data_IF_688236231407
#
_entry.id   IF_688236231407
#
_cell.length_a   1.000
_cell.length_b   1.000
_cell.length_c   1.000
_cell.angle_alpha   90.00
_cell.angle_beta   90.00
_cell.angle_gamma   90.00
#
_symmetry.space_group_name_H-M   'P 1'
#
loop_
_entity.id
_entity.type
_entity.pdbx_description
1 polymer ?
#
# COMPACT_ATOMS: atom_id res chain seq x y z
N UNK A 1 4.40 -12.78 -77.91
CA UNK A 1 5.07 -13.82 -76.68
C UNK A 1 5.86 -12.65 -76.14
N UNK A 2 4.80 -12.04 -74.74
CA UNK A 2 5.32 -12.13 -73.59
C UNK A 2 4.03 -12.37 -72.64
N UNK A 3 4.30 -12.69 -71.74
CA UNK A 3 3.74 -12.95 -70.03
C UNK A 3 2.93 -13.21 -69.53
N UNK A 4 2.43 -14.30 -69.70
CA UNK A 4 0.94 -14.94 -69.33
C UNK A 4 1.55 -15.44 -67.31
N UNK A 5 2.53 -15.39 -67.50
CA UNK A 5 3.42 -16.04 -65.96
C UNK A 5 2.99 -15.36 -64.65
N UNK A 6 2.83 -14.09 -64.60
CA UNK A 6 3.29 -13.43 -63.14
C UNK A 6 2.14 -13.38 -61.50
N UNK A 7 0.37 -13.93 -62.77
CA UNK A 7 -0.89 -14.02 -61.92
C UNK A 7 -0.85 -15.14 -61.28
N UNK A 8 0.13 -16.33 -61.89
CA UNK A 8 -0.59 -17.55 -61.06
C UNK A 8 0.17 -17.41 -59.54
N UNK A 9 1.93 -17.18 -59.61
CA UNK A 9 2.35 -17.11 -58.25
C UNK A 9 1.81 -16.13 -57.38
N UNK A 10 1.45 -15.22 -57.70
CA UNK A 10 0.80 -14.51 -56.18
C UNK A 10 0.27 -14.78 -55.89
N UNK A 11 -1.22 -15.85 -56.53
CA UNK A 11 -2.09 -16.71 -56.04
C UNK A 11 -2.11 -17.66 -54.88
N UNK A 12 -0.92 -18.13 -55.56
CA UNK A 12 -0.39 -19.71 -54.84
C UNK A 12 0.21 -18.88 -53.51
N UNK A 13 1.22 -17.85 -53.56
CA UNK A 13 1.54 -17.43 -52.39
C UNK A 13 0.78 -16.85 -51.61
N UNK A 14 -0.44 -15.68 -51.17
CA UNK A 14 -1.51 -15.76 -50.54
C UNK A 14 -2.36 -17.19 -50.16
N UNK A 15 -2.58 -18.22 -50.79
CA UNK A 15 -3.35 -19.07 -50.29
C UNK A 15 -2.13 -19.95 -49.12
N UNK A 16 -0.61 -19.98 -49.08
CA UNK A 16 0.22 -20.61 -48.79
C UNK A 16 0.29 -20.10 -46.72
N UNK A 17 0.24 -18.44 -47.25
CA UNK A 17 0.43 -17.68 -46.19
C UNK A 17 -0.33 -17.58 -45.22
N UNK A 18 -1.77 -17.83 -46.23
CA UNK A 18 -3.45 -18.10 -45.25
C UNK A 18 -3.07 -19.37 -44.75
N UNK A 19 -3.05 -20.54 -45.33
CA UNK A 19 -2.65 -21.76 -44.44
C UNK A 19 -1.87 -21.27 -43.34
N UNK A 20 -0.32 -21.21 -43.02
CA UNK A 20 0.13 -21.07 -42.06
C UNK A 20 -0.14 -20.23 -41.26
N UNK A 21 -1.12 -19.08 -41.16
CA UNK A 21 -1.88 -18.55 -40.17
C UNK A 21 -2.79 -19.30 -39.40
N UNK A 22 -3.37 -19.82 -40.48
CA UNK A 22 -4.28 -21.00 -39.41
C UNK A 22 -4.00 -21.57 -39.15
N UNK A 23 -2.83 -22.46 -39.50
CA UNK A 23 -2.08 -23.66 -38.82
C UNK A 23 -1.38 -23.01 -37.38
N UNK A 24 -0.94 -21.71 -37.66
CA UNK A 24 -0.30 -21.37 -36.07
C UNK A 24 -1.66 -20.79 -35.22
N UNK A 25 -2.36 -20.27 -35.36
CA UNK A 25 -3.60 -20.13 -34.62
C UNK A 25 -4.34 -21.10 -34.03
N UNK A 26 -4.25 -22.71 -34.76
CA UNK A 26 -5.11 -24.03 -34.37
C UNK A 26 -3.70 -24.30 -33.32
N UNK A 27 -2.55 -24.09 -33.48
CA UNK A 27 -1.50 -24.75 -32.48
C UNK A 27 -1.14 -23.44 -31.51
N UNK A 28 -1.68 -22.36 -31.26
CA UNK A 28 -1.74 -21.58 -29.99
C UNK A 28 -2.96 -21.72 -29.78
N UNK A 29 -4.22 -22.18 -30.27
CA UNK A 29 -5.27 -22.36 -29.50
C UNK A 29 -5.14 -23.54 -29.16
N UNK A 30 -4.71 -24.42 -29.49
CA UNK A 30 -4.10 -26.15 -28.98
C UNK A 30 -3.32 -26.25 -27.92
N UNK A 31 -2.01 -25.26 -27.94
CA UNK A 31 -1.10 -25.01 -26.84
C UNK A 31 -1.75 -24.45 -25.05
N UNK A 32 -2.56 -23.41 -25.90
CA UNK A 32 -3.47 -23.29 -24.74
C UNK A 32 -4.40 -23.63 -23.93
N UNK A 33 -5.17 -24.47 -24.50
CA UNK A 33 -6.41 -25.39 -24.28
C UNK A 33 -5.04 -26.94 -23.46
N UNK A 34 -4.20 -27.25 -24.09
CA UNK A 34 -3.57 -28.00 -22.87
C UNK A 34 -2.69 -27.68 -21.86
N UNK A 35 -2.22 -26.26 -22.20
CA UNK A 35 -1.38 -25.71 -20.73
C UNK A 35 -2.50 -25.26 -19.88
N UNK A 36 -4.02 -25.26 -20.22
CA UNK A 36 -5.17 -24.55 -18.99
C UNK A 36 -5.39 -25.96 -18.74
N UNK A 37 -5.23 -27.20 -19.32
CA UNK A 37 -5.76 -28.44 -18.72
C UNK A 37 -4.50 -28.91 -18.16
N UNK A 38 -3.62 -28.68 -18.42
CA UNK A 38 -2.09 -28.91 -17.19
C UNK A 38 -2.08 -28.22 -15.99
N UNK A 39 -3.01 -26.84 -15.93
CA UNK A 39 -2.94 -26.16 -15.40
C UNK A 39 -4.09 -26.23 -14.09
N UNK A 40 -5.14 -26.60 -14.79
CA UNK A 40 -6.50 -27.61 -13.78
C UNK A 40 -6.30 -28.99 -13.19
N UNK A 41 -5.38 -29.78 -13.81
CA UNK A 41 -4.96 -30.88 -13.38
C UNK A 41 -3.83 -30.45 -11.99
N UNK A 42 -2.82 -29.84 -12.32
CA UNK A 42 -2.31 -29.54 -10.95
C UNK A 42 -2.79 -28.68 -10.06
N UNK A 43 -3.87 -27.85 -9.92
CA UNK A 43 -5.04 -27.31 -9.31
C UNK A 43 -5.64 -28.71 -8.42
N UNK A 44 -6.39 -29.30 -9.25
CA UNK A 44 -6.82 -30.20 -8.32
C UNK A 44 -5.71 -31.35 -7.69
N UNK A 45 -5.06 -31.62 -8.40
CA UNK A 45 -3.52 -32.58 -7.19
C UNK A 45 -3.53 -32.05 -5.97
N UNK A 46 -3.04 -30.27 -5.73
CA UNK A 46 -2.54 -29.58 -4.92
C UNK A 46 -3.62 -29.35 -3.71
N UNK A 47 -5.10 -29.32 -4.45
CA UNK A 47 -6.27 -29.34 -3.40
C UNK A 47 -6.49 -30.75 -2.80
N UNK A 48 -6.14 -31.75 -3.23
CA UNK A 48 -6.14 -33.00 -3.01
C UNK A 48 -5.71 -33.29 -1.94
N UNK A 49 -3.84 -33.04 -2.05
CA UNK A 49 -2.78 -32.63 -1.21
C UNK A 49 -3.43 -32.11 0.28
N UNK A 50 -3.91 -30.95 -0.42
CA UNK A 50 -4.01 -29.88 1.39
C UNK A 50 -5.27 -30.76 2.24
N UNK A 51 -6.44 -31.06 1.28
CA UNK A 51 -7.69 -31.46 2.00
C UNK A 51 -6.92 -33.33 3.01
N UNK A 52 -6.04 -33.83 2.11
CA UNK A 52 -5.99 -34.97 2.75
C UNK A 52 -4.74 -34.37 4.10
N UNK A 53 -3.76 -33.36 4.14
CA UNK A 53 -3.08 -32.65 4.96
C UNK A 53 -3.78 -32.05 6.45
N UNK A 54 -5.14 -31.27 6.10
CA UNK A 54 -6.37 -31.20 6.94
C UNK A 54 -6.65 -32.46 7.34
N UNK A 55 -7.06 -33.43 6.66
CA UNK A 55 -8.10 -34.64 7.47
C UNK A 55 -6.94 -35.42 8.40
N UNK A 56 -5.72 -35.58 8.17
CA UNK A 56 -5.07 -35.81 8.79
C UNK A 56 -3.88 -35.61 10.08
N UNK A 57 -4.32 -34.02 10.37
CA UNK A 57 -4.29 -33.09 11.63
C UNK A 57 -5.76 -33.09 12.32
N UNK A 58 -6.83 -33.39 11.72
CA UNK A 58 -7.66 -33.55 12.38
C UNK A 58 -7.75 -34.61 12.89
N UNK A 59 -7.63 -36.01 12.39
CA UNK A 59 -6.97 -37.36 13.20
C UNK A 59 -6.22 -37.88 14.42
N UNK A 60 -5.48 -37.02 13.92
CA UNK A 60 -3.98 -36.57 14.78
C UNK A 60 -4.87 -35.92 16.06
N UNK A 61 -5.18 -34.55 16.11
CA UNK A 61 -6.26 -33.87 17.07
C UNK A 61 -7.10 -35.13 17.70
N UNK A 62 -7.92 -35.62 17.35
CA UNK A 62 -8.69 -36.36 17.72
C UNK A 62 -8.14 -37.86 18.49
N UNK A 63 -7.08 -38.30 18.02
CA UNK A 63 -6.33 -39.20 18.79
C UNK A 63 -5.40 -38.38 20.50
N UNK A 64 -5.09 -37.52 20.10
CA UNK A 64 -4.40 -37.10 21.22
C UNK A 64 -5.82 -36.83 22.29
N UNK A 65 -6.84 -36.02 22.31
CA UNK A 65 -7.57 -35.31 22.66
C UNK A 65 -8.22 -37.06 23.48
N UNK A 66 -8.19 -38.38 23.23
CA UNK A 66 -8.53 -39.41 23.34
C UNK A 66 -7.72 -39.94 24.65
N UNK A 67 -6.23 -39.43 24.31
CA UNK A 67 -5.39 -40.40 24.84
C UNK A 67 -5.13 -39.32 26.21
N UNK A 68 -5.42 -38.06 26.64
CA UNK A 68 -5.82 -37.22 27.26
C UNK A 68 -6.79 -37.59 28.24
N UNK A 69 -7.99 -38.29 27.53
CA UNK A 69 -9.26 -38.58 28.55
C UNK A 69 -9.09 -40.13 29.23
N UNK A 70 -8.06 -40.74 28.99
CA UNK A 70 -7.57 -42.04 29.46
C UNK A 70 -6.07 -41.62 30.67
N UNK A 71 -5.96 -40.73 30.52
CA UNK A 71 -4.73 -40.21 31.48
C UNK A 71 -5.50 -39.49 33.28
N UNK A 72 -6.77 -38.66 32.49
CA UNK A 72 -6.76 -38.26 33.75
C UNK A 72 -7.87 -38.77 35.38
N UNK A 73 -8.17 -40.42 35.09
CA UNK A 73 -8.96 -41.12 35.72
C UNK A 73 -8.13 -41.57 36.49
N UNK A 74 -6.83 -41.62 36.68
CA UNK A 74 -6.25 -42.29 37.70
C UNK A 74 -5.45 -41.56 38.86
N UNK A 75 -5.83 -40.81 39.30
CA UNK A 75 -5.15 -40.16 40.40
C UNK A 75 -6.46 -39.58 41.57
N UNK A 76 -6.49 -40.36 42.14
CA UNK A 76 -7.18 -39.84 43.61
C UNK A 76 -7.65 -41.40 44.24
N UNK A 77 -6.57 -41.75 44.88
CA UNK A 77 -6.69 -42.55 46.55
C UNK A 77 -5.44 -42.91 46.99
N UNK A 78 -5.62 -42.67 48.45
CA UNK A 78 -4.59 -43.10 49.55
C UNK A 78 -2.94 -42.16 49.89
N UNK A 79 -2.56 -41.73 50.56
CA UNK A 79 -2.63 -41.95 52.28
C UNK A 79 -1.64 -42.10 52.70
N UNK A 80 -0.91 -41.42 54.16
CA UNK A 80 -0.32 -42.08 54.98
C UNK A 80 1.43 -42.07 54.71
N UNK A 81 2.30 -42.52 55.27
CA UNK A 81 2.71 -41.60 56.38
C UNK A 81 4.22 -41.80 56.20
N UNK A 82 4.22 -40.79 57.88
CA UNK A 82 5.96 -40.81 58.26
C UNK A 82 6.98 -40.59 58.27
N UNK A 83 7.31 -39.51 59.16
CA UNK A 83 9.38 -39.40 59.36
C UNK A 83 10.27 -39.05 58.27
N UNK A 84 11.80 -38.62 58.47
CA UNK A 84 12.23 -38.00 59.77
C UNK A 84 13.45 -37.37 59.47
N UNK A 85 13.99 -36.16 60.23
CA UNK A 85 15.33 -35.58 60.65
C UNK A 85 16.01 -35.48 59.12
N UNK A 86 16.96 -34.42 59.21
CA UNK A 86 17.68 -33.72 60.13
C UNK A 86 18.62 -32.72 59.39
N UNK A 87 18.80 -30.95 60.40
CA UNK A 87 20.06 -30.30 60.15
C UNK A 87 21.14 -30.46 59.50
N UNK A 88 21.90 -29.93 58.56
CA UNK A 88 21.97 -28.67 58.38
C UNK A 88 23.85 -28.47 58.21
N UNK A 89 24.20 -27.77 57.44
CA UNK A 89 26.04 -27.63 57.21
C UNK A 89 26.43 -27.36 56.45
N UNK A 90 26.88 -25.42 56.55
CA UNK A 90 27.95 -24.79 55.85
C UNK A 90 27.77 -24.44 54.18
N UNK A 91 28.07 -23.23 54.23
CA UNK A 91 28.88 -22.54 53.50
C UNK A 91 29.79 -23.00 52.77
N UNK A 92 30.41 -22.36 51.46
CA UNK A 92 31.83 -21.54 51.22
C UNK A 92 31.77 -22.24 49.45
N UNK A 93 32.13 -20.30 49.10
CA UNK A 93 32.29 -19.80 47.96
C UNK A 93 32.83 -20.66 46.96
N UNK A 94 32.71 -20.59 45.65
CA UNK A 94 33.47 -20.20 44.03
C UNK A 94 32.94 -20.61 43.61
N UNK A 95 32.98 -20.23 41.99
CA UNK A 95 32.39 -20.46 40.53
C UNK A 95 32.10 -19.61 39.89
N UNK A 96 32.92 -18.34 39.08
CA UNK A 96 32.05 -17.71 38.02
C UNK A 96 31.47 -18.46 36.85
N UNK A 97 30.62 -17.73 36.00
CA UNK A 97 30.02 -17.54 34.85
C UNK A 97 29.06 -19.07 34.18
N UNK A 98 28.18 -17.67 34.59
CA UNK A 98 26.69 -17.74 33.76
C UNK A 98 26.43 -16.68 32.40
N UNK A 99 26.46 -16.98 31.00
CA UNK A 99 26.11 -15.68 30.25
C UNK A 99 24.27 -15.93 30.25
N UNK A 100 23.91 -14.49 30.25
CA UNK A 100 22.86 -14.58 29.75
C UNK A 100 22.52 -13.22 28.95
N UNK A 101 22.76 -13.43 27.46
CA UNK A 101 21.56 -12.35 26.54
C UNK A 101 20.35 -12.56 26.87
N UNK A 102 19.85 -12.09 27.35
CA UNK A 102 18.11 -11.90 27.15
C UNK A 102 17.68 -10.78 25.80
N UNK A 103 17.61 -11.24 24.88
CA UNK A 103 16.46 -10.49 24.02
C UNK A 103 15.54 -10.22 23.95
N UNK A 104 15.40 -9.66 24.81
CA UNK A 104 13.55 -8.76 24.90
C UNK A 104 13.16 -7.57 24.22
N UNK A 105 12.77 -8.44 22.80
CA UNK A 105 12.11 -7.82 22.12
C UNK A 105 10.50 -6.82 22.22
N UNK A 106 11.24 -5.18 22.80
CA UNK A 106 9.88 -4.97 23.33
C UNK A 106 9.80 -3.60 23.23
N UNK A 107 8.55 -3.50 21.52
CA UNK A 107 8.30 -2.48 20.75
C UNK A 107 7.69 -1.62 21.57
N UNK A 108 8.42 -0.68 21.98
CA UNK A 108 8.59 0.68 22.25
C UNK A 108 8.42 1.73 21.21
N UNK A 109 6.83 2.23 21.36
CA UNK A 109 6.55 3.57 20.73
C UNK A 109 7.39 4.66 21.08
N UNK A 110 8.93 4.29 19.84
CA UNK A 110 9.59 5.88 20.11
C UNK A 110 8.87 6.87 19.28
N UNK A 111 9.31 8.12 20.13
CA UNK A 111 9.46 8.85 19.56
C UNK A 111 10.33 9.05 18.56
N UNK A 112 10.06 8.63 17.25
CA UNK A 112 11.42 8.39 15.80
C UNK A 112 11.76 9.54 15.74
N UNK A 113 12.58 10.33 16.32
CA UNK A 113 13.59 11.54 16.01
C UNK A 113 14.18 11.39 14.32
N UNK A 114 13.40 12.09 13.34
CA UNK A 114 13.54 11.96 11.99
C UNK A 114 14.50 13.11 11.58
N UNK A 115 15.31 14.29 12.75
CA UNK A 115 16.21 15.36 12.47
C UNK A 115 15.62 16.34 12.12
N UNK A 116 16.53 17.40 12.20
CA UNK A 116 16.18 18.96 11.49
C UNK A 116 16.27 19.31 10.57
N UNK A 117 15.74 20.82 10.54
CA UNK A 117 15.75 21.50 8.76
C UNK A 117 16.07 22.42 9.68
N UNK A 118 17.48 23.10 8.91
CA UNK A 118 17.73 24.49 8.93
C UNK A 118 17.11 25.24 7.86
N UNK A 119 16.80 26.40 7.85
CA UNK A 119 16.16 27.01 6.81
C UNK A 119 16.42 28.45 6.65
N UNK A 120 16.57 29.65 5.82
CA UNK A 120 16.28 30.79 6.40
C UNK A 120 15.25 31.24 5.03
N UNK A 121 14.40 32.21 5.51
CA UNK A 121 13.59 33.36 4.75
C UNK A 121 13.49 34.94 5.31
N UNK A 122 13.34 35.44 3.44
CA UNK A 122 13.62 36.82 3.81
C UNK A 122 12.56 36.99 2.66
N UNK A 123 11.96 38.29 2.92
CA UNK A 123 10.92 38.90 1.87
C UNK A 123 11.39 40.35 1.33
N UNK A 124 12.03 40.45 0.22
CA UNK A 124 12.34 41.96 -0.56
C UNK A 124 11.03 42.71 -0.72
N UNK A 125 10.33 43.60 0.07
CA UNK A 125 9.62 44.73 -0.41
C UNK A 125 9.90 44.99 -1.68
N UNK A 126 10.90 45.51 -1.79
CA UNK A 126 11.25 46.52 -2.88
C UNK A 126 11.64 45.93 -4.09
N UNK A 127 11.26 44.00 -4.24
CA UNK A 127 11.74 43.57 -5.51
C UNK A 127 10.72 42.58 -5.43
N UNK A 128 9.52 42.90 -4.58
CA UNK A 128 8.75 41.91 -4.37
C UNK A 128 8.88 40.32 -4.45
N UNK A 129 10.51 40.47 -4.03
CA UNK A 129 10.53 38.38 -4.04
C UNK A 129 10.68 37.63 -2.91
N UNK A 130 10.18 37.00 -2.73
CA UNK A 130 9.92 35.75 -1.63
C UNK A 130 11.49 35.06 -1.22
N UNK A 131 12.67 34.90 -1.01
CA UNK A 131 13.81 34.54 -0.85
C UNK A 131 13.33 33.01 0.47
N UNK A 132 13.84 31.94 -0.05
CA UNK A 132 14.24 30.36 0.45
C UNK A 132 15.42 30.12 0.71
N UNK A 133 15.94 29.99 1.98
CA UNK A 133 17.42 29.20 1.74
C UNK A 133 17.37 28.04 2.47
N UNK A 134 17.74 26.77 1.68
CA UNK A 134 17.61 25.27 1.99
C UNK A 134 18.49 25.26 2.88
N UNK A 135 19.44 25.45 4.35
CA UNK A 135 20.36 25.35 4.60
C UNK A 135 21.23 24.08 4.86
N UNK A 136 20.56 23.43 5.87
CA UNK A 136 21.23 21.72 5.73
C UNK A 136 20.33 21.08 6.60
N UNK A 137 20.01 19.70 7.05
CA UNK A 137 19.64 18.67 7.77
C UNK A 137 20.69 18.60 8.76
N UNK A 138 20.13 18.20 10.10
CA UNK A 138 21.00 17.31 11.05
C UNK A 138 19.92 16.13 11.45
N UNK A 139 20.66 14.90 11.93
CA UNK A 139 20.33 13.84 12.53
C UNK A 139 19.11 12.95 11.39
N UNK A 140 19.08 13.07 10.14
CA UNK A 140 18.39 12.33 9.68
C UNK A 140 18.71 10.89 9.94
N UNK A 141 17.32 10.35 9.65
CA UNK A 141 17.10 8.75 10.10
C UNK A 141 17.29 8.08 8.74
N UNK A 142 17.99 7.56 8.63
CA UNK A 142 18.78 6.77 7.83
C UNK A 142 17.65 5.46 7.04
N UNK A 143 17.32 5.95 5.75
CA UNK A 143 15.95 4.84 5.03
C UNK A 143 16.96 3.78 3.75
N UNK A 144 18.58 4.28 4.03
CA UNK A 144 18.78 2.82 3.07
C UNK A 144 19.39 1.85 3.77
N UNK A 145 19.13 0.48 4.27
CA UNK A 145 19.12 -0.16 4.61
C UNK A 145 20.62 -0.77 4.22
N UNK A 146 20.82 -0.90 3.80
CA UNK A 146 22.82 -1.47 3.36
C UNK A 146 23.27 -0.60 3.84
N UNK A 147 23.51 0.66 3.92
CA UNK A 147 24.98 1.62 3.94
C UNK A 147 24.34 2.30 5.74
N UNK A 148 23.20 2.24 6.32
CA UNK A 148 22.68 3.03 7.57
C UNK A 148 22.88 4.60 6.81
N UNK A 149 22.78 5.04 5.84
CA UNK A 149 23.15 6.51 5.15
C UNK A 149 21.54 6.84 4.47
N UNK A 150 21.75 8.14 3.89
CA UNK A 150 20.52 7.97 2.67
C UNK A 150 21.12 9.12 1.78
N UNK A 151 20.66 9.45 0.34
CA UNK A 151 20.71 10.39 -0.16
C UNK A 151 19.70 11.65 -0.24
N UNK A 152 20.01 12.42 0.92
CA UNK A 152 19.06 13.53 1.24
C UNK A 152 19.17 14.06 0.10
N UNK A 153 17.39 15.12 -0.09
CA UNK A 153 17.52 16.08 -0.82
C UNK A 153 15.91 17.00 -0.30
N UNK A 154 15.89 17.98 0.05
CA UNK A 154 14.69 18.91 0.06
C UNK A 154 13.74 19.21 -1.09
N UNK A 155 12.26 18.70 -1.20
CA UNK A 155 11.74 19.40 -1.61
C UNK A 155 10.91 20.60 -1.29
N UNK A 156 11.03 21.96 -1.71
CA UNK A 156 10.07 23.33 -1.23
C UNK A 156 9.00 23.60 -2.04
N UNK A 157 7.81 23.60 -1.43
CA UNK A 157 6.22 23.99 -2.17
C UNK A 157 5.84 24.88 -1.54
N UNK A 158 5.22 25.94 -2.28
CA UNK A 158 4.63 27.36 -1.83
C UNK A 158 2.89 26.29 -1.82
N UNK A 159 2.62 27.01 -1.01
CA UNK A 159 0.73 26.60 -0.82
C UNK A 159 0.10 27.80 -0.67
N UNK A 160 -1.46 27.73 -1.31
CA UNK A 160 -1.76 26.67 -1.15
C UNK A 160 -1.62 26.46 -3.32
N UNK A 161 -0.83 27.96 -3.63
CA UNK A 161 -0.88 27.48 -5.05
C UNK A 161 0.79 26.64 -5.11
N UNK A 162 0.28 24.99 -5.48
CA UNK A 162 1.06 24.05 -6.09
C UNK A 162 1.48 24.07 -6.89
N UNK A 163 1.65 25.40 -7.71
CA UNK A 163 2.83 25.76 -8.99
C UNK A 163 4.09 25.91 -8.78
N UNK A 164 4.20 26.43 -7.32
CA UNK A 164 5.65 26.96 -7.32
C UNK A 164 6.56 25.43 -6.65
N UNK A 165 7.02 25.05 -7.04
CA UNK A 165 7.80 23.44 -6.52
C UNK A 165 9.15 23.41 -7.13
N UNK A 166 10.47 23.53 -5.85
CA UNK A 166 11.60 23.35 -6.34
C UNK A 166 12.13 22.63 -4.92
N UNK A 167 13.53 22.13 -5.81
CA UNK A 167 14.02 21.26 -5.11
C UNK A 167 15.38 21.64 -4.81
N UNK A 168 16.10 20.84 -3.94
CA UNK A 168 17.53 20.87 -3.78
C UNK A 168 18.48 19.99 -4.69
N UNK A 169 19.59 20.30 -5.02
CA UNK A 169 20.27 19.16 -5.09
C UNK A 169 20.71 17.88 -4.22
N UNK A 170 20.81 16.90 -4.64
CA UNK A 170 21.09 15.19 -4.37
C UNK A 170 22.19 15.36 -3.55
N UNK A 171 22.50 15.27 -2.39
CA UNK A 171 23.71 14.82 -1.36
C UNK A 171 24.09 13.71 -1.02
N UNK A 172 24.81 12.77 -1.05
CA UNK A 172 25.28 11.16 -1.33
C UNK A 172 25.18 10.75 0.02
N UNK A 173 25.35 9.74 0.48
CA UNK A 173 25.18 9.08 1.92
C UNK A 173 25.60 9.95 3.13
N UNK A 174 24.78 10.64 3.17
CA UNK A 174 24.98 12.00 4.66
C UNK A 174 23.23 11.80 5.13
N UNK A 175 23.40 11.65 6.89
CA UNK A 175 22.77 11.74 8.03
C UNK A 175 22.57 13.65 7.65
N UNK A 176 23.65 14.08 7.36
CA UNK A 176 23.92 15.99 7.83
C UNK A 176 23.98 16.47 6.84
N UNK A 177 23.39 16.35 5.80
CA UNK A 177 23.45 17.54 4.23
C UNK A 177 23.30 18.55 4.64
N UNK A 178 24.58 19.39 4.06
CA UNK A 178 24.54 20.89 3.43
C UNK A 178 23.76 21.11 2.27
N UNK A 179 23.28 21.90 2.41
CA UNK A 179 22.59 22.10 0.63
C UNK A 179 23.46 23.87 0.24
N UNK A 180 22.85 24.82 1.04
CA UNK A 180 22.82 25.98 1.29
C UNK A 180 22.46 26.44 -0.09
N UNK A 181 21.02 26.51 -0.61
CA UNK A 181 20.70 26.64 -2.14
C UNK A 181 19.56 27.60 -1.85
N UNK A 182 19.33 28.74 -2.10
CA UNK A 182 18.74 29.49 -2.37
C UNK A 182 17.93 29.60 -3.76
N UNK A 183 16.19 29.49 -2.88
CA UNK A 183 15.10 29.56 -4.18
C UNK A 183 14.29 31.04 -3.77
N UNK A 184 14.64 31.55 -5.21
CA UNK A 184 13.86 33.23 -5.50
C UNK A 184 12.68 33.10 -6.10
N UNK A 185 11.01 33.79 -5.38
CA UNK A 185 10.11 33.40 -5.68
C UNK A 185 9.66 34.80 -6.15
N UNK A 186 9.73 35.27 -7.40
CA UNK A 186 9.27 36.63 -7.83
C UNK A 186 7.67 36.89 -7.91
N UNK A 187 7.33 38.31 -8.15
CA UNK A 187 6.14 38.52 -7.58
C UNK A 187 5.37 38.08 -6.73
N UNK A 188 5.84 38.10 -5.81
CA UNK A 188 5.65 37.96 -4.34
C UNK A 188 4.82 39.15 -3.86
N UNK A 189 3.61 39.17 -3.44
CA UNK A 189 2.77 40.15 -2.35
C UNK A 189 2.53 40.05 -1.06
N UNK A 190 2.70 41.41 -0.16
CA UNK A 190 2.32 41.41 0.77
C UNK A 190 1.13 40.07 1.59
N UNK A 191 0.19 40.38 1.03
CA UNK A 191 -1.01 40.05 1.12
C UNK A 191 -0.94 38.22 0.84
N UNK A 192 0.23 38.06 -0.08
CA UNK A 192 0.38 36.38 -0.57
C UNK A 192 1.26 35.91 1.09
N UNK A 193 2.15 36.90 1.66
CA UNK A 193 2.47 36.25 2.86
C UNK A 193 2.14 36.27 4.22
N UNK A 194 0.67 36.72 3.92
CA UNK A 194 -0.20 35.97 4.98
C UNK A 194 -1.16 35.04 4.80
N UNK A 195 -0.85 34.08 3.58
CA UNK A 195 -2.04 33.37 3.45
C UNK A 195 -1.10 32.13 2.88
N UNK A 196 0.21 32.07 2.52
CA UNK A 196 0.87 31.53 1.89
C UNK A 196 1.81 30.37 3.01
N UNK A 197 1.63 29.02 2.94
CA UNK A 197 2.91 28.29 3.75
C UNK A 197 4.22 27.86 2.84
N UNK A 198 5.31 27.62 3.47
CA UNK A 198 6.28 26.62 3.04
C UNK A 198 5.91 25.19 3.34
N UNK A 199 6.00 24.68 3.05
CA UNK A 199 6.17 23.23 2.77
C UNK A 199 7.34 22.39 2.28
N UNK A 200 7.78 21.91 3.56
CA UNK A 200 9.13 21.36 3.22
C UNK A 200 8.75 19.71 3.32
N UNK A 201 9.14 18.71 2.29
CA UNK A 201 9.49 17.26 2.47
C UNK A 201 10.68 16.85 2.34
N UNK A 202 11.30 16.29 3.03
CA UNK A 202 12.51 15.53 2.89
C UNK A 202 12.57 14.72 2.72
N UNK A 203 13.30 13.79 1.85
CA UNK A 203 13.32 12.71 0.94
C UNK A 203 14.88 12.07 0.91
N UNK A 204 14.62 10.38 0.73
CA UNK A 204 16.33 10.04 0.56
C UNK A 204 16.21 9.41 -0.97
N UNK A 205 16.68 9.61 -1.73
CA UNK A 205 17.14 9.36 -3.38
C UNK A 205 17.07 7.67 -3.61
N UNK A 206 16.44 7.16 -4.25
CA UNK A 206 16.96 5.67 -4.66
C UNK A 206 17.33 5.55 -6.26
N UNK A 207 17.83 4.78 -6.62
CA UNK A 207 18.38 4.48 -8.08
C UNK A 207 16.98 3.45 -8.35
N UNK A 208 16.89 2.21 -8.26
CA UNK A 208 16.09 1.36 -8.45
C UNK A 208 14.78 1.33 -7.89
N UNK A 209 14.54 2.44 -7.10
CA UNK A 209 12.96 2.37 -6.36
C UNK A 209 12.17 3.61 -6.77
N UNK A 210 11.62 3.85 -5.78
CA UNK A 210 10.76 5.18 -5.65
C UNK A 210 11.38 5.75 -4.64
N UNK A 211 11.29 7.33 -4.59
CA UNK A 211 12.00 7.67 -3.34
C UNK A 211 11.53 7.55 -2.15
N UNK A 212 11.99 7.74 -0.91
CA UNK A 212 11.63 7.37 0.60
C UNK A 212 11.03 8.35 0.78
N UNK A 213 10.12 9.32 1.54
CA UNK A 213 10.00 10.08 2.47
C UNK A 213 10.76 9.42 3.48
N UNK A 214 11.55 10.68 4.43
CA UNK A 214 12.02 10.92 5.59
C UNK A 214 10.97 11.59 6.66
N UNK A 215 10.40 12.49 6.07
CA UNK A 215 9.12 13.39 6.64
C UNK A 215 9.25 14.83 6.25
N UNK A 216 8.23 15.57 6.67
CA UNK A 216 7.35 16.99 6.03
C UNK A 216 7.25 17.62 7.41
N UNK A 217 7.44 18.68 7.06
CA UNK A 217 6.78 20.21 8.16
C UNK A 217 6.26 21.06 7.15
N UNK A 218 5.04 21.66 7.93
CA UNK A 218 4.60 23.43 7.06
C UNK A 218 4.76 24.32 8.21
N UNK A 219 5.49 25.52 7.61
CA UNK A 219 5.73 26.73 7.88
C UNK A 219 4.75 27.62 7.25
N UNK A 220 3.94 28.68 7.94
CA UNK A 220 3.04 29.41 7.41
C UNK A 220 3.73 30.97 7.76
N UNK A 221 4.46 30.96 6.27
CA UNK A 221 4.93 32.88 6.37
C UNK A 221 4.40 33.69 7.47
N UNK A 222 3.29 33.97 7.57
CA UNK A 222 2.83 35.24 8.48
C UNK A 222 3.23 34.72 9.76
N UNK A 223 3.75 33.38 10.60
CA UNK A 223 4.12 32.95 11.71
C UNK A 223 5.51 33.67 11.69
N UNK A 224 6.43 33.67 10.79
CA UNK A 224 8.00 34.35 10.74
C UNK A 224 8.20 35.40 10.38
N UNK A 225 7.25 36.85 10.11
CA UNK A 225 7.21 37.96 10.97
C UNK A 225 8.04 38.41 10.06
N UNK A 226 8.00 38.23 8.62
CA UNK A 226 8.82 38.78 7.64
C UNK A 226 8.75 40.11 7.43
N UNK A 227 8.92 41.15 8.43
CA UNK A 227 8.58 42.63 8.14
C UNK A 227 10.35 43.19 8.21
N UNK A 228 10.70 43.66 7.46
CA UNK A 228 11.64 44.81 6.68
C UNK A 228 13.32 43.87 7.28
N UNK A 229 13.65 43.04 5.60
CA UNK A 229 14.61 43.25 5.27
C UNK A 229 15.59 41.84 5.96
N UNK A 230 15.07 41.50 7.31
CA UNK A 230 15.85 40.52 8.23
C UNK A 230 15.45 38.93 7.59
N UNK A 231 16.71 38.61 7.37
CA UNK A 231 16.77 37.00 6.96
C UNK A 231 16.03 36.58 8.03
N UNK A 232 15.14 35.76 8.46
CA UNK A 232 14.79 34.74 9.88
C UNK A 232 15.46 33.21 9.41
N UNK A 233 16.56 33.40 10.42
CA UNK A 233 17.28 31.96 10.16
C UNK A 233 16.13 30.56 11.65
N UNK A 234 15.55 29.43 10.81
CA UNK A 234 14.44 28.58 11.76
C UNK A 234 14.79 27.38 11.48
N UNK A 235 15.00 26.79 12.35
CA UNK A 235 15.22 24.97 12.70
C UNK A 235 14.38 24.81 12.98
N UNK A 236 13.34 23.35 12.27
CA UNK A 236 12.28 23.02 12.36
C UNK A 236 12.67 21.40 12.37
N UNK A 237 11.61 20.77 13.32
CA UNK A 237 11.66 18.96 13.48
C UNK A 237 10.85 18.40 12.34
N UNK A 238 11.71 17.58 12.06
CA UNK A 238 11.23 17.02 10.69
C UNK A 238 10.15 16.14 11.50
N UNK A 239 8.85 15.93 10.35
CA UNK A 239 7.90 15.07 11.60
C UNK A 239 7.49 14.13 10.30
N UNK A 240 6.63 12.65 10.51
CA UNK A 240 6.26 11.62 10.17
C UNK A 240 5.44 11.99 8.93
N UNK A 241 5.83 11.81 7.82
CA UNK A 241 3.87 11.75 7.12
C UNK A 241 3.19 10.62 7.19
N UNK A 242 1.73 11.20 8.05
CA UNK A 242 0.79 10.67 8.05
C UNK A 242 -0.44 10.66 7.76
N UNK A 243 -0.75 9.82 7.71
CA UNK A 243 -2.35 9.94 7.40
C UNK A 243 -3.17 10.24 8.06
N UNK A 244 -3.82 11.75 8.14
CA UNK A 244 -4.82 12.47 8.71
C UNK A 244 -5.89 11.67 8.37
N UNK A 245 -6.67 11.06 9.39
CA UNK A 245 -7.88 10.39 9.01
C UNK A 245 -9.06 11.50 9.43
N UNK A 246 -10.37 11.48 8.99
CA UNK A 246 -11.22 12.26 9.00
C UNK A 246 -11.90 11.98 10.42
N UNK A 247 -11.84 12.86 11.52
CA UNK A 247 -12.59 12.46 12.29
C UNK A 247 -13.69 11.82 12.52
N UNK A 248 -14.69 12.17 11.72
CA UNK A 248 -15.88 11.49 11.49
C UNK A 248 -16.20 9.91 10.92
N UNK A 249 -14.91 10.18 9.66
CA UNK A 249 -15.54 9.05 8.80
C UNK A 249 -14.43 8.41 8.53
N UNK A 250 -13.42 8.87 9.62
CA UNK A 250 -11.98 7.86 9.67
C UNK A 250 -11.18 7.90 8.15
N UNK A 251 -11.07 7.10 7.43
CA UNK A 251 -10.29 6.58 6.56
C UNK A 251 -10.94 7.35 5.09
N UNK A 252 -12.58 7.66 5.01
CA UNK A 252 -13.56 7.60 4.10
C UNK A 252 -14.13 6.49 3.81
N UNK A 253 -15.24 6.61 2.72
CA UNK A 253 -16.35 5.63 2.21
C UNK A 253 -15.94 5.56 0.50
N UNK A 254 -15.88 4.45 -0.07
CA UNK A 254 -16.33 4.33 -1.65
C UNK A 254 -17.98 3.29 -1.50
N UNK A 255 -18.56 4.35 -2.47
CA UNK A 255 -19.85 3.37 -3.29
C UNK A 255 -19.43 2.68 -4.30
N UNK A 256 -19.42 1.30 -4.27
CA UNK A 256 -19.47 0.31 -5.10
C UNK A 256 -20.68 -0.45 -5.16
N UNK A 257 -20.55 -0.47 -6.96
CA UNK A 257 -21.70 -1.38 -7.28
C UNK A 257 -21.35 -2.63 -8.08
N UNK A 258 -21.92 -3.98 -7.55
CA UNK A 258 -22.07 -5.00 -8.25
C UNK A 258 -23.00 -5.58 -9.08
N UNK A 259 -22.65 -6.60 -9.74
CA UNK A 259 -23.53 -7.57 -11.08
C UNK A 259 -22.77 -8.67 -11.32
N UNK A 260 -23.49 -9.93 -10.37
CA UNK A 260 -22.85 -11.12 -11.37
C UNK A 260 -23.91 -11.89 -12.07
N UNK A 261 -23.27 -11.92 -13.38
CA UNK A 261 -23.74 -12.84 -14.40
C UNK A 261 -22.95 -14.16 -14.08
N UNK A 262 -24.27 -14.78 -14.23
CA UNK A 262 -23.67 -16.15 -13.66
C UNK A 262 -23.95 -17.18 -15.21
N UNK A 263 -24.44 -16.87 -15.86
CA UNK A 263 -24.55 -17.36 -17.72
C UNK A 263 -23.29 -16.80 -18.22
N UNK A 264 -22.98 -16.08 -18.49
CA UNK A 264 -21.87 -15.38 -19.17
C UNK A 264 -20.23 -15.59 -17.88
N UNK A 265 -20.03 -15.81 -17.07
CA UNK A 265 -19.20 -16.19 -16.09
C UNK A 265 -18.16 -14.89 -15.78
N UNK A 266 -19.06 -13.58 -15.44
CA UNK A 266 -18.79 -12.31 -15.25
C UNK A 266 -19.35 -11.61 -14.29
N UNK A 267 -18.06 -10.91 -13.22
CA UNK A 267 -18.53 -10.29 -12.36
C UNK A 267 -18.31 -8.84 -12.91
N UNK A 268 -19.02 -7.71 -12.81
CA UNK A 268 -19.25 -6.63 -13.13
C UNK A 268 -19.33 -5.50 -11.65
N UNK A 269 -17.98 -4.67 -11.51
CA UNK A 269 -18.08 -3.94 -10.71
C UNK A 269 -17.97 -2.34 -11.10
N UNK A 270 -18.88 -1.59 -10.73
CA UNK A 270 -18.46 -0.47 -11.14
C UNK A 270 -18.19 0.77 -9.90
N UNK A 271 -17.29 1.22 -9.88
CA UNK A 271 -16.92 2.13 -8.86
C UNK A 271 -17.86 3.88 -9.33
N UNK A 272 -18.13 4.14 -8.23
CA UNK A 272 -18.89 5.03 -8.83
C UNK A 272 -18.46 6.21 -7.75
N UNK A 273 -17.97 6.46 -6.54
CA UNK A 273 -17.93 7.41 -6.09
C UNK A 273 -16.95 7.34 -4.88
N UNK A 274 -15.91 8.03 -4.04
CA UNK A 274 -15.53 7.97 -2.86
C UNK A 274 -15.96 9.29 -2.29
N UNK A 275 -15.96 9.33 -1.07
CA UNK A 275 -16.40 10.78 -0.01
C UNK A 275 -15.25 10.27 1.10
N UNK A 276 -14.95 11.88 1.85
CA UNK A 276 -14.43 12.15 3.44
C UNK A 276 -13.21 10.86 3.15
N UNK A 277 -12.36 10.83 1.85
CA UNK A 277 -10.96 10.58 1.75
C UNK A 277 -9.89 10.88 2.61
N UNK A 278 -9.26 10.18 3.51
CA UNK A 278 -8.47 10.54 4.45
C UNK A 278 -7.15 11.30 3.82
N UNK A 279 -6.34 12.21 4.06
CA UNK A 279 -5.21 13.17 3.18
C UNK A 279 -4.12 12.66 3.70
N UNK A 280 -3.08 12.52 3.42
CA UNK A 280 -1.63 12.26 3.36
C UNK A 280 -1.07 13.29 4.15
N UNK A 281 -1.27 14.36 3.93
CA UNK A 281 -0.25 15.83 4.04
C UNK A 281 -0.79 16.56 5.09
N UNK A 282 0.17 17.15 6.05
CA UNK A 282 0.17 18.38 6.99
C UNK A 282 -0.80 19.01 6.15
N UNK A 283 -0.80 19.65 5.50
CA UNK A 283 -1.30 20.36 4.44
C UNK A 283 -2.75 20.74 4.21
N UNK A 284 -3.38 19.68 4.63
CA UNK A 284 -4.60 19.32 4.34
C UNK A 284 -5.32 19.71 2.91
N UNK A 285 -3.74 19.30 1.83
CA UNK A 285 -4.36 19.73 0.49
C UNK A 285 -4.98 18.48 0.03
N UNK A 286 -6.11 18.48 -0.92
CA UNK A 286 -6.49 17.29 -1.46
C UNK A 286 -5.51 15.81 -1.97
N UNK A 287 -5.83 14.68 -1.96
CA UNK A 287 -5.28 13.79 -2.36
C UNK A 287 -5.98 13.57 -4.23
N UNK A 288 -4.94 12.76 -4.83
CA UNK A 288 -5.30 12.01 -6.47
C UNK A 288 -5.61 10.95 -6.29
N UNK A 289 -6.68 10.46 -5.73
CA UNK A 289 -7.10 9.37 -5.51
C UNK A 289 -7.57 8.42 -7.13
N UNK A 290 -6.78 6.92 -6.69
CA UNK A 290 -7.40 6.28 -7.45
C UNK A 290 -7.11 5.00 -7.05
N UNK A 291 -8.30 4.46 -7.46
CA UNK A 291 -9.05 2.92 -7.43
C UNK A 291 -8.13 2.00 -8.02
N UNK A 292 -7.84 0.87 -7.01
CA UNK A 292 -7.81 -0.72 -7.83
C UNK A 292 -8.44 -1.46 -7.28
N UNK A 293 -8.56 -2.77 -7.92
CA UNK A 293 -9.59 -3.86 -8.18
C UNK A 293 -8.84 -4.72 -7.91
N UNK A 294 -9.00 -5.81 -6.96
CA UNK A 294 -8.54 -7.16 -7.64
C UNK A 294 -9.24 -8.39 -6.92
N UNK A 295 -9.41 -9.15 -7.97
CA UNK A 295 -10.88 -10.09 -7.74
C UNK A 295 -9.42 -11.32 -7.42
N UNK A 296 -9.93 -11.93 -6.24
CA UNK A 296 -9.32 -13.24 -5.84
C UNK A 296 -10.38 -14.50 -5.21
N UNK A 297 -10.01 -15.75 -5.99
CA UNK A 297 -10.57 -17.07 -5.77
C UNK A 297 -9.70 -17.84 -4.42
N UNK A 298 -10.17 -17.78 -3.08
CA UNK A 298 -9.32 -17.65 -2.13
C UNK A 298 -8.20 -16.81 -2.28
N UNK A 299 -6.60 -17.21 -2.14
CA UNK A 299 -5.53 -16.17 -2.37
C UNK A 299 -4.56 -16.74 -3.85
N UNK A 300 -5.27 -16.93 -4.69
CA UNK A 300 -4.78 -16.88 -5.94
C UNK A 300 -5.59 -15.07 -6.80
N UNK A 301 -4.76 -14.46 -7.51
CA UNK A 301 -5.21 -13.24 -8.18
C UNK A 301 -5.72 -13.55 -9.44
N UNK A 302 -7.14 -13.19 -9.39
CA UNK A 302 -7.76 -13.86 -10.83
C UNK A 302 -8.19 -12.45 -11.75
N UNK A 303 -7.73 -11.22 -11.20
CA UNK A 303 -7.39 -10.08 -12.18
C UNK A 303 -7.57 -8.88 -11.24
N UNK A 304 -6.50 -8.21 -11.69
CA UNK A 304 -6.65 -6.70 -11.23
C UNK A 304 -6.63 -5.52 -12.23
N UNK A 305 -7.57 -4.52 -12.14
CA UNK A 305 -7.98 -3.34 -12.63
C UNK A 305 -7.85 -2.06 -11.91
N UNK A 306 -7.70 -0.63 -12.13
CA UNK A 306 -6.96 0.51 -11.82
C UNK A 306 -8.14 1.33 -12.42
N UNK A 307 -8.66 2.35 -11.81
CA UNK A 307 -9.44 3.40 -11.96
C UNK A 307 -8.55 4.86 -12.78
N UNK A 308 -8.99 5.36 -13.65
CA UNK A 308 -8.21 7.08 -13.31
C UNK A 308 -7.67 7.43 -11.92
N UNK A 309 -7.24 8.59 -12.30
CA UNK A 309 -6.52 9.30 -12.00
C UNK A 309 -7.45 10.46 -11.23
N UNK A 310 -7.98 10.14 -10.50
CA UNK A 310 -8.73 12.33 -10.20
C UNK A 310 -8.17 12.98 -8.88
N UNK A 311 -7.95 14.05 -9.55
CA UNK A 311 -7.21 14.53 -9.13
C UNK A 311 -7.45 16.48 -7.89
N UNK A 312 -6.77 16.08 -6.78
CA UNK A 312 -7.39 17.00 -5.97
C UNK A 312 -8.60 17.17 -5.47
N UNK A 313 -9.12 15.73 -5.32
CA UNK A 313 -10.28 15.44 -4.24
C UNK A 313 -10.29 14.62 -3.26
N UNK A 314 -10.42 15.15 -2.20
CA UNK A 314 -11.13 14.17 -1.29
C UNK A 314 -12.49 13.20 -1.58
N UNK A 315 -13.27 13.68 -2.84
CA UNK A 315 -14.87 13.04 -2.92
C UNK A 315 -14.59 12.94 -4.25
N UNK A 316 -14.16 12.18 -4.79
CA UNK A 316 -13.72 11.66 -6.28
C UNK A 316 -15.19 10.96 -6.96
N UNK A 317 -15.28 11.66 -7.77
CA UNK A 317 -17.06 10.96 -9.26
C UNK A 317 -15.69 9.96 -10.12
N UNK A 318 -16.24 8.64 -10.08
CA UNK A 318 -15.22 7.67 -11.04
C UNK A 318 -16.41 7.34 -12.03
N UNK A 319 -17.44 6.81 -11.97
CA UNK A 319 -18.35 6.17 -12.53
C UNK A 319 -17.99 5.33 -13.66
N UNK A 320 -17.01 4.74 -12.97
CA UNK A 320 -16.21 3.58 -13.80
C UNK A 320 -16.58 2.04 -14.00
N UNK A 321 -16.72 1.44 -14.81
CA UNK A 321 -17.03 -0.30 -15.08
C UNK A 321 -15.94 -1.12 -15.38
N UNK A 322 -15.87 -2.06 -14.74
CA UNK A 322 -14.94 -3.04 -14.60
C UNK A 322 -15.38 -4.58 -14.54
N UNK A 323 -15.14 -5.25 -15.53
CA UNK A 323 -16.06 -6.58 -15.80
C UNK A 323 -14.30 -7.50 -15.71
N UNK A 324 -14.88 -8.91 -14.69
CA UNK A 324 -13.76 -9.42 -14.54
C UNK A 324 -14.08 -10.17 -14.95
N UNK A 325 -13.61 -11.70 -15.84
CA UNK A 325 -13.85 -12.81 -16.25
C UNK A 325 -13.69 -14.07 -15.25
N UNK A 326 -14.84 -15.05 -14.75
CA UNK A 326 -15.01 -15.93 -13.68
C UNK A 326 -14.25 -17.31 -14.17
N UNK A 327 -14.09 -17.91 -13.77
CA UNK A 327 -13.05 -19.48 -13.83
C UNK A 327 -14.54 -20.26 -14.11
N UNK A 328 -14.68 -21.30 -15.03
CA UNK A 328 -16.06 -21.96 -15.34
C UNK A 328 -16.05 -22.81 -14.05
N UNK A 329 -17.64 -23.04 -13.35
CA UNK A 329 -17.78 -24.07 -12.69
C UNK A 329 -17.39 -23.13 -11.48
N UNK A 330 -16.80 -21.99 -11.33
CA UNK A 330 -16.37 -21.06 -9.68
C UNK A 330 -18.15 -20.59 -9.11
N UNK A 331 -18.24 -20.64 -8.16
CA UNK A 331 -19.16 -19.81 -7.76
C UNK A 331 -18.29 -18.39 -6.85
N UNK A 332 -19.14 -17.68 -7.13
CA UNK A 332 -18.91 -16.34 -5.80
C UNK A 332 -18.69 -16.76 -4.38
N UNK A 333 -18.76 -17.88 -4.12
CA UNK A 333 -18.58 -18.25 -2.95
C UNK A 333 -17.18 -18.23 -2.24
N UNK A 334 -15.86 -18.67 -2.95
CA UNK A 334 -15.25 -18.58 -2.58
C UNK A 334 -13.98 -17.22 -3.18
N UNK A 335 -15.23 -15.84 -3.57
CA UNK A 335 -13.86 -15.53 -3.65
C UNK A 335 -14.39 -14.01 -3.29
N UNK A 336 -13.24 -12.72 -3.36
CA UNK A 336 -13.70 -11.50 -2.71
C UNK A 336 -13.27 -10.78 -3.76
N UNK A 337 -13.38 -9.74 -3.47
CA UNK A 337 -12.62 -8.43 -4.33
C UNK A 337 -12.29 -7.28 -3.29
N UNK A 338 -11.35 -7.09 -3.58
CA UNK A 338 -10.41 -6.25 -2.92
C UNK A 338 -10.81 -5.05 -3.95
N UNK A 339 -11.14 -3.61 -3.28
CA UNK A 339 -10.75 -2.32 -3.89
C UNK A 339 -10.08 -1.62 -2.95
N UNK A 340 -8.58 -1.13 -3.19
CA UNK A 340 -7.85 -0.01 -1.96
C UNK A 340 -7.69 1.37 -3.22
N UNK A 341 -7.85 2.33 -2.49
CA UNK A 341 -8.18 3.96 -2.37
C UNK A 341 -6.78 4.11 -2.29
N UNK A 342 -6.19 4.71 -3.42
CA UNK A 342 -4.54 5.17 -3.56
C UNK A 342 -4.45 6.58 -4.06
N UNK A 343 -3.59 7.51 -3.08
CA UNK A 343 -3.04 8.37 -3.18
C UNK A 343 -1.74 8.54 -4.08
N UNK A 344 -2.25 8.88 -5.46
CA UNK A 344 -1.02 8.87 -6.68
C UNK A 344 -0.16 9.91 -6.50
N UNK A 345 1.22 9.76 -6.12
CA UNK A 345 2.41 10.40 -6.03
C UNK A 345 3.46 10.28 -7.35
N UNK A 346 3.73 11.30 -8.00
CA UNK A 346 4.45 11.15 -9.38
C UNK A 346 5.95 10.89 -8.72
N UNK A 347 6.12 11.32 -7.70
CA UNK A 347 7.88 11.79 -7.11
C UNK A 347 8.00 10.08 -6.11
N UNK A 348 7.21 10.30 -5.23
CA UNK A 348 7.09 9.53 -4.28
C UNK A 348 6.51 7.95 -4.06
N UNK A 349 6.73 6.96 -3.30
CA UNK A 349 5.86 6.32 -3.54
C UNK A 349 4.27 6.03 -3.41
N UNK A 350 3.57 5.71 -4.06
CA UNK A 350 1.78 5.78 -4.07
C UNK A 350 2.12 5.58 -2.45
N UNK A 351 0.50 6.09 -1.90
CA UNK A 351 0.71 5.41 -0.37
C UNK A 351 -1.15 5.10 -0.69
N UNK A 352 -1.40 3.74 -0.51
CA UNK A 352 -2.89 3.37 0.40
C UNK A 352 -3.76 4.17 1.12
N UNK A 353 -5.05 4.96 1.09
CA UNK A 353 -5.52 5.49 2.01
C UNK A 353 -6.59 4.74 2.56
N UNK A 354 -6.90 3.54 1.86
CA UNK A 354 -7.53 2.57 2.51
C UNK A 354 -8.21 1.86 1.68
N UNK A 355 -8.65 0.22 2.11
CA UNK A 355 -9.41 -0.38 1.62
C UNK A 355 -10.46 -1.36 1.52
N UNK A 356 -11.32 -1.57 1.11
CA UNK A 356 -12.34 -2.36 1.60
C UNK A 356 -12.50 -3.87 0.93
N UNK A 357 -12.81 -4.94 1.58
CA UNK A 357 -12.99 -6.41 0.71
C UNK A 357 -14.15 -6.48 0.94
N UNK A 358 -15.02 -7.15 -0.26
CA UNK A 358 -15.99 -7.49 -0.11
C UNK A 358 -16.30 -9.23 -0.80
N UNK A 359 -16.42 -9.81 0.08
CA UNK A 359 -16.53 -11.53 -0.14
C UNK A 359 -17.55 -11.73 1.42
N UNK A 360 -18.14 -13.50 1.41
CA UNK A 360 -18.71 -13.76 2.61
C UNK A 360 -17.81 -14.19 3.58
N UNK A 361 -16.32 -14.02 3.21
CA UNK A 361 -15.30 -13.86 4.43
C UNK A 361 -14.70 -12.65 4.92
N UNK A 362 -15.68 -11.57 4.38
CA UNK A 362 -15.46 -9.93 4.69
C UNK A 362 -15.88 -9.75 6.24
N UNK A 363 -14.60 -9.23 6.50
CA UNK A 363 -14.74 -8.83 8.57
C UNK A 363 -16.09 -7.54 8.36
N UNK A 364 -16.25 -6.77 7.41
CA UNK A 364 -17.25 -6.39 7.32
C UNK A 364 -19.01 -6.70 6.98
N UNK A 365 -19.73 -6.27 8.06
CA UNK A 365 -21.03 -6.97 7.75
C UNK A 365 -21.66 -6.64 6.19
N UNK A 366 -21.44 -5.50 6.32
CA UNK A 366 -22.27 -4.69 5.27
C UNK A 366 -21.93 -5.09 3.93
N UNK A 367 -20.19 -5.35 3.74
CA UNK A 367 -19.37 -5.91 2.80
C UNK A 367 -20.06 -7.64 2.44
N UNK A 368 -20.12 -7.91 3.51
CA UNK A 368 -20.78 -9.72 2.91
C UNK A 368 -22.59 -9.24 2.81
N UNK A 369 -23.46 -8.73 3.68
CA UNK A 369 -24.27 -8.86 2.99
C UNK A 369 -24.70 -8.62 1.37
N UNK A 370 -23.87 -7.03 1.23
CA UNK A 370 -23.30 -6.71 -0.28
C UNK A 370 -23.43 -7.77 -1.13
N UNK A 371 -22.21 -9.09 -0.55
CA UNK A 371 -22.04 -9.91 -1.69
C UNK A 371 -23.14 -11.05 -1.96
N UNK A 372 -23.60 -10.86 -0.39
CA UNK A 372 -24.93 -12.15 -0.49
C UNK A 372 -26.10 -11.60 -1.58
N UNK A 373 -26.15 -11.04 -1.46
CA UNK A 373 -27.22 -10.11 -1.93
C UNK A 373 -27.14 -10.25 -3.76
N UNK A 374 -25.67 -10.14 -4.28
CA UNK A 374 -25.15 -10.34 -5.80
C UNK A 374 -25.24 -11.57 -5.86
N UNK A 375 -25.04 -12.27 -5.36
CA UNK A 375 -24.99 -13.85 -5.68
C UNK A 375 -26.53 -13.66 -5.29
N UNK A 376 -27.73 -13.64 -4.50
CA UNK A 376 -28.96 -14.01 -4.45
C UNK A 376 -29.75 -13.46 -5.52
N UNK A 377 -29.38 -12.52 -6.51
CA UNK A 377 -29.91 -11.39 -7.70
C UNK A 377 -28.64 -11.28 -8.67
N UNK A 378 -28.69 -12.84 -9.50
CA UNK A 378 -27.64 -12.83 -10.78
C UNK A 378 -28.50 -11.47 -11.42
N UNK A 379 -27.50 -11.06 -12.68
CA UNK A 379 -28.09 -9.78 -13.41
C UNK A 379 -28.83 -9.06 -12.65
N UNK A 380 -28.65 -8.33 -11.14
CA UNK A 380 -29.08 -7.37 -10.92
C UNK A 380 -27.86 -6.35 -10.69
N UNK A 381 -28.22 -5.30 -10.59
CA UNK A 381 -27.09 -3.96 -10.25
C UNK A 381 -27.04 -3.71 -9.06
N UNK A 382 -26.60 -4.04 -8.33
CA UNK A 382 -26.68 -3.54 -6.34
C UNK A 382 -25.50 -2.52 -5.81
N UNK A 383 -25.94 -1.57 -5.54
CA UNK A 383 -24.62 -0.68 -4.95
C UNK A 383 -25.32 -0.57 -3.64
N UNK A 384 -23.93 -0.20 -2.45
CA UNK A 384 -23.85 -0.12 -1.25
C UNK A 384 -22.08 0.82 -1.20
N UNK A 385 -22.32 1.22 -0.11
CA UNK A 385 -21.61 2.12 0.95
C UNK A 385 -20.78 1.31 2.14
N UNK A 386 -19.42 1.89 1.33
CA UNK A 386 -18.45 0.60 2.22
C UNK A 386 -17.16 1.73 3.04
N UNK A 387 -17.09 1.28 4.47
CA UNK A 387 -16.53 2.43 4.89
C UNK A 387 -14.72 1.82 4.32
N UNK A 388 -13.81 2.38 4.33
CA UNK A 388 -12.49 1.85 4.37
C UNK A 388 -11.99 1.41 5.22
N UNK A 389 -10.68 0.50 5.38
CA UNK A 389 -10.41 0.29 6.45
C UNK A 389 -8.76 0.10 5.84
N UNK A 390 -7.77 -0.35 7.19
CA UNK A 390 -6.10 -0.09 6.81
C UNK A 390 -5.67 -1.51 5.62
#
# INVERSE_FOLDING_TARGET
MRDVGSNAAIFVGVGVAAFIFMAIGLFATYRFKTRSQKKHQRIHEKMTISLKDQLLDTVTMSKELRQKRTRGQAISRSGSSSDSGTYAGSNLQNGSNEELASSGDSDVIGSTNLGLLEFTASFDNSRSTLKVTIVRCLDLLAKDGSNGTSDPYVKLQLLPDKKHRVKTNLVHKSLNPTFNETFSFPNFSQAQLKITSLHFVVLSYDKYSRDQVIGEFICPLDSLKLNRQKEANIVKEIMPRELKLDPVHGRGEVLLSLCHQKMANKLTAVVLKARNLAKMNVTGISADPFMRLCLYLGDELIGKKKSHVQRHTSNPIYNETFTFDLPQGEELSFMRLEVSVIDYDRVTKSETLGKVIVGLDSASEIARTHWTQVIKNPCKQLAEWHNLID
#
